data_IF_880204801063
#
_entry.id   IF_880204801063
#
_cell.length_a   1.000
_cell.length_b   1.000
_cell.length_c   1.000
_cell.angle_alpha   90.00
_cell.angle_beta   90.00
_cell.angle_gamma   90.00
#
_symmetry.space_group_name_H-M   'P 1'
#
loop_
_entity.id
_entity.type
_entity.pdbx_description
1 polymer ?
#
# COMPACT_ATOMS: atom_id res chain seq x y z
N UNK A 1 -21.41 -8.05 20.15
CA UNK A 1 -19.96 -7.99 20.88
C UNK A 1 -19.60 -6.67 21.19
N UNK A 2 -19.22 -6.68 22.35
CA UNK A 2 -19.31 -4.98 23.47
C UNK A 2 -17.71 -4.39 22.62
N UNK A 3 -18.11 -2.94 23.03
CA UNK A 3 -17.18 -1.78 22.66
C UNK A 3 -15.82 -2.51 22.64
N UNK A 4 -15.35 -3.07 24.15
CA UNK A 4 -13.81 -3.63 24.44
C UNK A 4 -13.55 -4.88 23.01
N UNK A 5 -14.19 -5.44 22.73
CA UNK A 5 -13.98 -6.33 21.74
C UNK A 5 -13.12 -5.68 20.88
N UNK A 6 -14.13 -4.67 20.07
CA UNK A 6 -13.63 -3.88 19.25
C UNK A 6 -12.46 -3.31 19.61
N UNK A 7 -11.94 -2.84 20.39
CA UNK A 7 -10.68 -2.06 21.21
C UNK A 7 -9.81 -3.30 21.04
N UNK A 8 -10.07 -4.25 21.37
CA UNK A 8 -8.85 -5.11 21.64
C UNK A 8 -8.19 -5.65 19.75
N UNK A 9 -8.87 -5.57 18.87
CA UNK A 9 -8.72 -6.00 17.64
C UNK A 9 -7.90 -4.87 17.15
N UNK A 10 -8.00 -3.60 17.59
CA UNK A 10 -7.14 -2.33 17.22
C UNK A 10 -5.98 -2.51 17.94
N UNK A 11 -6.13 -2.79 19.32
CA UNK A 11 -4.79 -2.86 20.06
C UNK A 11 -3.73 -4.11 19.28
N UNK A 12 -4.20 -5.61 18.97
CA UNK A 12 -3.66 -6.28 17.98
C UNK A 12 -3.38 -5.88 16.91
N UNK A 13 -3.98 -5.45 15.93
CA UNK A 13 -3.57 -4.99 15.60
C UNK A 13 -2.37 -4.06 15.15
N UNK A 14 -2.20 -2.83 15.91
CA UNK A 14 -0.95 -2.19 16.27
C UNK A 14 -0.04 -2.85 16.48
N UNK A 15 -0.26 -3.63 17.16
CA UNK A 15 1.27 -4.55 17.97
C UNK A 15 1.58 -5.67 16.58
N UNK A 16 0.44 -6.03 16.10
CA UNK A 16 1.39 -6.77 14.76
C UNK A 16 2.00 -5.92 14.05
N UNK A 17 1.65 -4.68 13.93
CA UNK A 17 2.13 -3.80 12.85
C UNK A 17 3.54 -3.13 13.17
N UNK A 18 3.71 -3.24 14.00
CA UNK A 18 4.93 -2.36 14.84
C UNK A 18 5.98 -3.83 15.05
N UNK A 19 5.66 -4.88 15.73
CA UNK A 19 6.55 -6.07 15.51
C UNK A 19 6.81 -6.93 14.07
N UNK A 20 6.24 -6.56 12.96
CA UNK A 20 6.84 -7.01 11.45
C UNK A 20 5.95 -8.61 11.59
N UNK A 21 4.66 -8.72 12.21
CA UNK A 21 3.95 -9.85 12.47
C UNK A 21 3.28 -9.57 11.18
N UNK A 22 3.65 -9.36 9.80
CA UNK A 22 2.54 -9.06 9.16
C UNK A 22 1.19 -9.63 8.49
N UNK A 23 1.69 -11.72 8.35
CA UNK A 23 0.38 -12.83 8.63
C UNK A 23 -0.69 -12.17 9.69
N UNK A 24 -0.38 -12.66 10.90
CA UNK A 24 -1.33 -11.98 11.94
C UNK A 24 -2.00 -10.29 12.08
N UNK A 25 -1.08 -9.56 11.40
CA UNK A 25 -1.54 -8.00 10.27
C UNK A 25 -2.67 -8.00 9.92
N UNK A 26 -2.68 -9.13 8.62
CA UNK A 26 -3.62 -9.54 7.85
C UNK A 26 -4.71 -10.15 8.17
N UNK A 27 -4.70 -10.57 9.13
CA UNK A 27 -5.77 -11.85 9.87
C UNK A 27 -6.29 -10.79 10.88
N UNK A 28 -5.91 -9.96 11.34
CA UNK A 28 -6.90 -8.88 12.35
C UNK A 28 -7.48 -8.17 11.75
N UNK A 29 -6.81 -7.65 10.63
CA UNK A 29 -7.25 -6.45 9.77
C UNK A 29 -8.63 -7.16 8.69
N UNK A 30 -8.44 -7.88 8.18
CA UNK A 30 -9.71 -8.60 7.84
C UNK A 30 -10.93 -8.62 9.06
N UNK A 31 -10.42 -8.92 10.19
CA UNK A 31 -11.91 -9.51 11.19
C UNK A 31 -12.04 -7.92 11.47
N UNK A 32 -11.54 -6.73 11.34
CA UNK A 32 -11.64 -5.32 11.56
C UNK A 32 -13.14 -5.22 10.18
N UNK A 33 -12.43 -5.08 9.11
CA UNK A 33 -12.66 -4.64 7.82
C UNK A 33 -14.17 -5.48 7.58
N UNK A 34 -14.64 -6.37 8.10
CA UNK A 34 -15.33 -7.65 7.90
C UNK A 34 -16.64 -6.71 8.80
N UNK A 35 -16.39 -5.75 10.03
CA UNK A 35 -16.83 -5.46 11.07
C UNK A 35 -17.42 -4.23 11.09
N UNK A 36 -16.26 -3.24 10.92
CA UNK A 36 -16.26 -1.63 9.99
C UNK A 36 -15.11 -1.93 8.59
N UNK A 37 -16.54 -1.72 7.63
CA UNK A 37 -15.99 -2.23 6.46
C UNK A 37 -15.26 -0.31 5.76
N UNK A 38 -15.75 0.75 6.64
CA UNK A 38 -14.80 1.94 6.27
C UNK A 38 -13.70 2.27 7.41
N UNK A 39 -12.89 1.84 7.58
CA UNK A 39 -12.09 1.78 8.89
C UNK A 39 -10.65 1.64 8.12
N UNK A 40 -10.55 3.06 7.80
CA UNK A 40 -9.16 3.43 6.83
C UNK A 40 -7.80 2.49 7.35
N UNK A 41 -8.32 2.88 8.73
CA UNK A 41 -6.56 1.87 9.99
C UNK A 41 -6.47 0.73 9.19
N UNK A 42 -7.41 0.08 9.41
CA UNK A 42 -6.93 -1.25 9.24
C UNK A 42 -6.97 -1.64 7.52
N UNK A 43 -7.51 -1.13 6.77
CA UNK A 43 -7.49 -1.20 5.40
C UNK A 43 -5.92 -0.43 4.83
N UNK A 44 -4.92 0.55 5.27
CA UNK A 44 -3.93 0.76 5.47
C UNK A 44 -3.30 -0.41 6.26
N UNK A 45 -2.90 -0.73 7.32
CA UNK A 45 -1.89 -1.88 7.97
C UNK A 45 -2.41 -3.07 7.06
N UNK A 46 -3.59 -3.46 6.32
CA UNK A 46 -3.48 -4.75 5.76
C UNK A 46 -2.92 -4.89 3.95
N UNK A 47 -2.91 -3.32 3.87
CA UNK A 47 -2.28 -3.20 2.23
C UNK A 47 -1.05 -3.12 2.52
N UNK A 48 -0.59 -2.39 3.89
CA UNK A 48 1.31 -2.58 3.73
C UNK A 48 1.52 -4.06 4.29
N UNK A 49 0.87 -4.29 4.97
CA UNK A 49 1.73 -5.65 5.28
C UNK A 49 1.38 -7.04 4.47
N UNK A 50 0.28 -6.62 2.62
CA UNK A 50 0.40 -7.63 2.17
C UNK A 50 1.63 -7.83 0.79
N UNK A 51 2.30 -6.36 1.02
CA UNK A 51 2.98 -5.20 0.44
C UNK A 51 4.25 -6.24 1.08
N UNK A 52 4.79 -6.12 2.42
CA UNK A 52 5.59 -6.77 2.95
C UNK A 52 5.85 -8.35 2.98
N UNK A 53 5.12 -8.86 3.05
CA UNK A 53 4.53 -10.48 2.63
C UNK A 53 5.08 -10.11 1.21
N UNK A 54 5.25 -9.57 -0.03
CA UNK A 54 5.30 -9.64 -1.48
C UNK A 54 3.85 -9.97 -2.10
N UNK A 55 2.53 -10.03 -1.41
CA UNK A 55 1.66 -10.44 -2.11
C UNK A 55 1.17 -8.98 -3.00
N UNK A 56 1.68 -8.73 -3.94
CA UNK A 56 1.26 -7.63 -4.86
C UNK A 56 -0.19 -7.20 -5.39
N UNK A 57 -0.16 -8.66 -6.08
CA UNK A 57 -1.29 -8.72 -6.23
C UNK A 57 -2.57 -8.69 -5.68
N UNK A 58 -2.62 -9.32 -4.72
CA UNK A 58 -3.43 -9.15 -3.35
C UNK A 58 -3.97 -7.75 -2.88
N UNK A 59 -3.04 -7.24 -2.58
CA UNK A 59 -2.72 -5.82 -2.31
C UNK A 59 -3.63 -4.75 -3.38
N UNK A 60 -3.12 -5.16 -4.91
CA UNK A 60 -4.34 -4.21 -5.94
C UNK A 60 -5.61 -4.88 -6.24
N UNK A 61 -5.48 -5.99 -6.19
CA UNK A 61 -7.20 -6.46 -5.91
C UNK A 61 -8.13 -5.91 -4.61
N UNK A 62 -7.51 -5.83 -3.58
CA UNK A 62 -7.84 -4.98 -2.66
C UNK A 62 -8.08 -3.65 -2.76
N UNK A 63 -7.50 -2.81 -3.09
CA UNK A 63 -7.42 -1.46 -3.48
C UNK A 63 -8.96 -1.77 -4.69
N UNK A 64 -8.88 -2.05 -5.36
CA UNK A 64 -9.60 -2.29 -6.70
C UNK A 64 -11.36 -2.69 -6.22
N UNK A 65 -10.98 -3.38 -5.13
CA UNK A 65 -12.82 -3.82 -4.55
C UNK A 65 -12.85 -2.84 -3.45
N UNK A 66 -11.76 -1.66 -3.12
CA UNK A 66 -12.31 -1.11 -2.36
C UNK A 66 -12.66 0.11 -2.57
N UNK A 67 -13.89 1.21 -2.35
CA UNK A 67 -14.23 2.70 -2.88
C UNK A 67 -13.35 3.62 -2.08
N UNK A 68 -12.84 4.46 -2.83
CA UNK A 68 -11.96 5.48 -2.77
C UNK A 68 -12.14 6.36 -1.39
N UNK A 69 -13.10 6.41 -0.69
CA UNK A 69 -13.63 7.46 0.37
C UNK A 69 -12.90 6.02 2.33
N UNK A 70 -13.13 5.01 1.49
CA UNK A 70 -12.56 3.83 2.28
C UNK A 70 -11.02 3.35 2.68
N UNK A 71 -10.22 3.72 1.53
CA UNK A 71 -8.87 3.63 2.05
C UNK A 71 -8.18 4.35 2.21
N UNK A 72 -8.04 5.93 2.53
CA UNK A 72 -7.52 6.90 2.55
C UNK A 72 -6.44 7.06 1.31
N UNK A 73 -5.72 7.72 1.30
CA UNK A 73 -4.70 7.59 0.22
C UNK A 73 -3.55 6.64 0.38
N UNK A 74 -3.51 5.65 -0.95
CA UNK A 74 -2.70 4.43 -1.40
C UNK A 74 -1.97 4.15 -2.38
N UNK A 75 -2.18 5.95 -3.05
CA UNK A 75 -1.68 5.68 -4.74
C UNK A 75 -0.37 5.07 -4.93
N UNK A 76 0.36 5.37 -3.58
CA UNK A 76 1.75 4.99 -3.68
C UNK A 76 2.15 3.53 -3.32
N UNK A 77 1.69 2.71 -2.97
CA UNK A 77 1.38 1.28 -2.69
C UNK A 77 1.01 0.95 -3.79
N UNK A 78 -0.02 1.48 -4.53
CA UNK A 78 -0.66 0.90 -5.83
C UNK A 78 0.41 0.91 -6.79
N UNK A 79 1.38 2.08 -6.99
CA UNK A 79 2.37 2.21 -8.17
C UNK A 79 3.93 1.13 -7.74
N UNK A 80 3.90 1.39 -6.59
CA UNK A 80 5.26 0.08 -6.00
C UNK A 80 4.38 -1.29 -6.19
N UNK A 81 3.42 -1.51 -6.12
CA UNK A 81 2.66 -2.97 -6.20
C UNK A 81 2.96 -2.96 -7.90
N UNK A 82 2.09 -1.77 -8.64
CA UNK A 82 2.04 -2.24 -10.11
C UNK A 82 3.97 -2.60 -10.63
N UNK A 83 5.13 -2.12 -10.04
CA UNK A 83 5.90 -2.10 -9.85
C UNK A 83 6.67 -2.92 -9.87
N UNK A 84 6.57 -3.54 -8.50
CA UNK A 84 6.78 -5.17 -8.08
C UNK A 84 6.48 -6.22 -9.18
N UNK A 85 4.90 -6.11 -9.69
CA UNK A 85 4.54 -6.79 -10.74
C UNK A 85 5.16 -6.95 -12.31
N UNK A 86 6.06 -6.07 -12.04
CA UNK A 86 6.28 -5.80 -13.68
C UNK A 86 5.82 -4.69 -15.13
N UNK A 87 4.74 -4.11 -13.88
CA UNK A 87 3.75 -3.25 -15.04
C UNK A 87 4.20 -1.84 -14.72
N UNK A 88 5.32 -1.69 -15.20
CA UNK A 88 6.21 -0.52 -15.17
C UNK A 88 5.34 0.58 -15.76
N UNK A 89 4.71 0.31 -17.20
CA UNK A 89 3.77 1.49 -17.59
C UNK A 89 2.75 2.03 -16.51
N UNK A 90 1.69 1.21 -15.83
CA UNK A 90 0.74 1.70 -14.75
C UNK A 90 1.33 1.81 -13.68
N UNK A 91 2.11 1.48 -13.12
CA UNK A 91 3.66 2.02 -12.04
C UNK A 91 3.64 3.88 -12.44
N UNK A 92 4.07 4.16 -14.04
CA UNK A 92 4.21 5.78 -14.00
C UNK A 92 2.79 6.35 -13.87
N UNK A 93 2.28 5.74 -14.63
CA UNK A 93 0.53 6.54 -15.12
C UNK A 93 0.02 6.70 -13.47
N UNK A 94 0.39 5.84 -12.25
CA UNK A 94 -0.13 5.67 -11.27
C UNK A 94 0.49 7.17 -10.82
N UNK A 95 1.62 7.00 -10.40
CA UNK A 95 3.11 8.10 -10.48
C UNK A 95 3.04 9.26 -10.71
N UNK A 96 2.37 9.48 -12.12
CA UNK A 96 1.89 10.75 -12.89
C UNK A 96 0.94 11.73 -11.78
N UNK A 97 0.14 10.90 -11.22
CA UNK A 97 -1.19 11.46 -10.72
C UNK A 97 -0.93 11.98 -9.15
N UNK A 98 0.20 11.28 -8.48
CA UNK A 98 0.78 11.82 -7.36
C UNK A 98 1.85 13.20 -7.11
N UNK A 99 1.74 13.65 -5.56
CA UNK A 99 2.38 14.77 -5.23
C UNK A 99 3.94 14.54 -6.14
N UNK A 100 4.26 15.09 -6.97
CA UNK A 100 5.40 14.75 -7.54
C UNK A 100 6.60 15.71 -6.45
N UNK A 101 6.51 16.47 -5.16
CA UNK A 101 7.36 16.66 -4.18
C UNK A 101 7.66 15.58 -3.32
N UNK A 102 6.85 14.53 -3.11
CA UNK A 102 7.02 13.08 -2.38
C UNK A 102 8.18 12.10 -2.81
N UNK A 103 9.03 12.24 -2.05
CA UNK A 103 10.58 11.77 -2.24
C UNK A 103 9.98 10.54 -2.46
N UNK A 104 9.53 9.58 -1.85
CA UNK A 104 9.22 8.44 -2.32
C UNK A 104 8.69 7.78 -3.62
N UNK A 105 7.75 8.68 -4.06
CA UNK A 105 7.05 8.74 -5.56
C UNK A 105 8.56 9.16 -6.53
N UNK A 106 9.40 10.40 -6.45
CA UNK A 106 10.55 10.29 -6.93
C UNK A 106 11.09 9.02 -7.31
N UNK A 107 11.52 8.68 -6.22
CA UNK A 107 12.91 7.27 -6.41
C UNK A 107 12.33 6.61 -6.98
N UNK A 108 10.89 5.89 -6.60
CA UNK A 108 9.97 4.98 -7.31
C UNK A 108 10.26 5.31 -8.75
N UNK A 109 9.78 6.75 -8.94
CA UNK A 109 9.80 7.03 -10.59
C UNK A 109 10.95 6.78 -11.70
N UNK A 110 12.48 7.38 -10.35
CA UNK A 110 13.59 6.94 -11.14
C UNK A 110 13.92 5.54 -11.18
N UNK A 111 13.62 4.20 -10.31
CA UNK A 111 13.67 3.25 -10.41
C UNK A 111 12.95 2.05 -11.42
N UNK A 112 11.90 2.80 -11.63
CA UNK A 112 10.81 2.52 -13.05
C UNK A 112 11.80 2.79 -14.30
N UNK A 113 12.21 4.31 -14.09
CA UNK A 113 12.68 4.58 -15.57
C UNK A 113 14.25 4.65 -15.74
N UNK A 114 14.89 3.73 -14.67
CA UNK A 114 16.14 2.57 -14.77
C UNK A 114 15.75 1.67 -15.52
N UNK A 115 14.73 0.96 -15.10
CA UNK A 115 14.66 -0.50 -15.83
C UNK A 115 14.13 -0.79 -16.87
N UNK A 116 13.89 0.86 -17.36
CA UNK A 116 13.05 0.75 -18.98
C UNK A 116 14.30 1.08 -19.37
N UNK A 117 15.27 1.29 -19.27
CA UNK A 117 16.31 2.01 -19.99
C UNK A 117 16.68 3.33 -20.26
N UNK A 118 15.81 3.84 -19.62
CA UNK A 118 16.03 5.92 -19.59
C UNK A 118 16.45 5.98 -18.12
N UNK A 119 17.94 5.99 -18.56
CA UNK A 119 19.08 6.53 -17.69
C UNK A 119 19.07 7.90 -16.93
N UNK A 120 18.82 8.83 -17.98
CA UNK A 120 19.14 9.97 -17.78
C UNK A 120 17.86 10.53 -17.15
N UNK A 121 16.68 10.38 -18.26
CA UNK A 121 15.32 10.61 -17.17
C UNK A 121 15.61 10.54 -16.04
N UNK A 122 15.90 8.78 -15.32
CA UNK A 122 16.28 8.58 -13.89
C UNK A 122 16.85 9.23 -13.20
N UNK A 123 18.22 9.80 -13.47
CA UNK A 123 19.53 10.67 -12.83
C UNK A 123 18.92 11.98 -12.62
N UNK A 124 18.19 12.70 -13.78
CA UNK A 124 17.42 13.84 -13.55
C UNK A 124 16.99 13.91 -12.23
N UNK A 125 15.81 13.06 -12.05
CA UNK A 125 14.86 13.38 -11.02
C UNK A 125 15.03 12.87 -9.92
N UNK A 126 16.82 12.44 -9.55
CA UNK A 126 18.10 12.02 -8.27
C UNK A 126 18.62 13.67 -7.85
N UNK A 127 18.38 14.43 -8.65
CA UNK A 127 19.49 15.48 -8.60
C UNK A 127 18.66 16.78 -8.05
#
# INVERSE_FOLDING_TARGET
>A
MGVDGARLLFVELAKADTSGDYEKAVKIANKILRQYPKETSAFKCKTVALIQLGHFAEALALMKKTPSHQMGECGFEKAYAQYRLNDDNAALETLSKLDASDVRCMELKAQVLYRKGSYEEALLLLR
#
